data_IF_996828665302
#
_entry.id   IF_996828665302
#
_cell.length_a   1.000
_cell.length_b   1.000
_cell.length_c   1.000
_cell.angle_alpha   90.00
_cell.angle_beta   90.00
_cell.angle_gamma   90.00
#
_symmetry.space_group_name_H-M   'P 1'
#
loop_
_entity.id
_entity.type
_entity.pdbx_description
1 polymer ?
#
# COMPACT_ATOMS: atom_id res chain seq x y z
N UNK A 1 -5.27 -2.77 -5.48
CA UNK A 1 -4.82 -3.92 -4.64
C UNK A 1 -3.84 -3.00 -3.79
N UNK A 2 -3.99 -3.20 -2.67
CA UNK A 2 -2.64 -2.74 -1.86
C UNK A 2 -1.04 -3.65 -1.94
N UNK A 3 -0.22 -2.50 -2.50
CA UNK A 3 0.72 -2.83 -3.15
C UNK A 3 1.97 -3.32 -1.46
N UNK A 4 2.20 -4.65 -1.66
CA UNK A 4 3.22 -4.70 -0.40
C UNK A 4 4.07 -3.90 -0.48
N UNK A 5 4.81 -3.06 0.62
CA UNK A 5 5.75 -2.28 0.74
C UNK A 5 7.39 -3.04 0.87
N UNK A 6 7.43 -4.45 1.07
CA UNK A 6 8.22 -5.38 1.27
C UNK A 6 8.34 -6.57 0.05
N UNK A 7 10.05 -6.28 -0.89
CA UNK A 7 10.07 -6.87 -1.37
C UNK A 7 10.16 -8.67 -1.32
N UNK A 8 9.63 -9.49 -2.04
CA UNK A 8 10.07 -10.88 -1.93
C UNK A 8 11.58 -11.52 -2.91
N UNK A 9 12.33 -11.46 -1.72
CA UNK A 9 14.08 -11.74 -2.37
C UNK A 9 14.08 -13.13 -3.50
N UNK A 10 12.86 -13.94 -3.36
CA UNK A 10 12.76 -14.99 -4.53
C UNK A 10 12.64 -14.40 -5.87
N UNK A 11 11.01 -14.05 -6.06
CA UNK A 11 10.92 -13.83 -7.27
C UNK A 11 11.05 -12.29 -7.59
N UNK A 12 11.52 -11.40 -6.93
CA UNK A 12 11.65 -9.98 -6.91
C UNK A 12 10.24 -9.35 -7.66
N UNK A 13 9.18 -10.01 -7.37
CA UNK A 13 8.18 -9.50 -7.91
C UNK A 13 7.07 -8.31 -6.69
N UNK A 14 7.69 -6.98 -6.89
CA UNK A 14 7.60 -6.05 -5.90
C UNK A 14 7.81 -5.25 -6.60
N UNK A 15 7.63 -3.74 -5.74
CA UNK A 15 7.57 -2.23 -5.65
C UNK A 15 8.93 -1.76 -6.21
N UNK A 16 9.83 -1.62 -6.79
CA UNK A 16 11.42 -1.58 -6.72
C UNK A 16 10.93 0.45 -6.34
N UNK A 17 10.24 0.83 -6.79
CA UNK A 17 10.34 2.28 -6.43
C UNK A 17 8.64 2.62 -5.76
N UNK A 18 8.26 3.68 -4.88
CA UNK A 18 7.45 3.87 -4.68
C UNK A 18 6.37 4.66 -6.05
N UNK A 19 5.18 3.65 -5.85
CA UNK A 19 4.05 4.12 -6.42
C UNK A 19 2.57 4.55 -6.01
N UNK A 20 2.17 5.75 -6.85
CA UNK A 20 1.37 6.48 -5.80
C UNK A 20 -0.24 5.44 -6.16
N UNK A 21 -1.13 5.14 -5.27
CA UNK A 21 -1.72 4.60 -5.12
C UNK A 21 -3.29 5.02 -5.47
N UNK A 22 -3.38 6.45 -5.86
CA UNK A 22 -3.68 7.09 -6.48
C UNK A 22 -4.06 7.49 -7.57
N UNK A 23 -2.96 7.81 -8.17
CA UNK A 23 -2.50 8.30 -9.57
C UNK A 23 -1.46 6.63 -10.32
N UNK A 24 -1.23 5.79 -9.97
CA UNK A 24 -0.44 5.20 -10.62
C UNK A 24 1.07 5.34 -11.17
N UNK A 25 0.99 6.64 -10.46
CA UNK A 25 2.56 7.19 -11.04
C UNK A 25 3.79 6.98 -10.20
N UNK A 26 4.80 7.10 -10.89
CA UNK A 26 6.42 6.23 -10.33
C UNK A 26 7.22 7.38 -10.21
N UNK A 27 6.52 8.59 -10.73
CA UNK A 27 7.39 9.80 -11.41
C UNK A 27 6.82 11.37 -11.35
N UNK A 28 6.89 12.03 -10.54
CA UNK A 28 6.33 13.61 -10.37
C UNK A 28 6.71 14.21 -11.58
N UNK A 29 6.36 15.19 -12.54
CA UNK A 29 6.51 16.17 -13.57
C UNK A 29 6.81 17.11 -13.30
N UNK A 30 7.89 18.35 -13.35
CA UNK A 30 7.68 19.12 -12.70
C UNK A 30 6.64 20.55 -13.84
N UNK A 31 6.69 19.89 -15.15
CA UNK A 31 5.47 20.70 -16.03
C UNK A 31 4.27 19.98 -15.81
N UNK A 32 3.24 20.76 -15.18
CA UNK A 32 1.71 20.61 -15.16
C UNK A 32 1.32 19.98 -14.16
N UNK A 33 1.92 19.88 -13.02
CA UNK A 33 1.00 18.87 -11.46
C UNK A 33 0.75 20.00 -10.66
N UNK A 34 -0.28 19.75 -9.67
CA UNK A 34 -0.92 20.50 -8.72
C UNK A 34 -0.12 19.56 -7.27
N UNK A 35 1.45 19.44 -8.01
CA UNK A 35 2.42 18.83 -6.84
C UNK A 35 2.05 20.14 -5.67
N UNK A 36 1.87 19.50 -4.38
CA UNK A 36 1.86 20.33 -2.72
C UNK A 36 3.29 20.53 -3.19
N UNK A 37 4.31 20.34 -3.25
CA UNK A 37 5.53 20.25 -3.06
C UNK A 37 6.35 20.70 -4.61
N UNK A 38 6.22 21.87 -4.80
CA UNK A 38 6.94 22.71 -6.24
C UNK A 38 8.44 21.99 -6.60
N UNK A 39 8.53 21.50 -7.43
CA UNK A 39 9.81 20.98 -7.97
C UNK A 39 10.35 21.31 -9.19
N UNK A 40 10.99 22.68 -9.57
CA UNK A 40 11.65 23.24 -10.62
C UNK A 40 12.66 21.71 -11.55
N UNK A 41 12.14 22.11 -12.42
CA UNK A 41 13.21 21.46 -13.59
C UNK A 41 13.57 20.15 -13.78
N UNK A 42 13.11 19.63 -12.71
CA UNK A 42 13.64 17.91 -11.99
C UNK A 42 12.27 17.05 -12.05
N UNK A 43 12.68 15.97 -12.42
CA UNK A 43 11.44 14.70 -12.17
C UNK A 43 11.84 14.29 -10.50
N UNK A 44 10.82 14.30 -9.86
CA UNK A 44 11.05 13.16 -8.76
C UNK A 44 10.67 12.25 -8.77
N UNK A 45 11.56 11.23 -8.46
CA UNK A 45 11.15 9.76 -7.99
C UNK A 45 11.55 8.84 -6.60
N UNK A 46 11.23 8.15 -6.70
CA UNK A 46 11.51 7.38 -5.08
C UNK A 46 10.61 8.29 -3.45
N UNK A 47 11.47 8.14 -2.25
CA UNK A 47 10.14 8.82 -1.83
C UNK A 47 10.24 10.02 -1.79
N UNK A 48 10.80 11.05 -2.62
CA UNK A 48 10.91 12.34 -3.12
C UNK A 48 9.33 12.83 -3.76
N UNK A 49 8.87 11.46 -4.38
CA UNK A 49 7.68 11.46 -4.79
C UNK A 49 6.66 11.93 -4.11
N UNK A 50 6.78 10.80 -2.77
CA UNK A 50 5.52 10.53 -1.54
C UNK A 50 5.14 11.94 -0.93
N UNK A 51 4.15 12.12 -0.77
CA UNK A 51 3.42 13.53 -0.49
C UNK A 51 2.62 12.88 1.20
N UNK A 52 2.27 11.38 0.99
CA UNK A 52 1.12 10.76 2.28
C UNK A 52 1.86 9.61 2.39
N UNK A 53 1.30 8.89 3.60
CA UNK A 53 1.04 7.13 3.84
C UNK A 53 -0.38 7.45 4.00
N UNK A 54 -1.17 6.76 3.01
CA UNK A 54 -2.48 6.37 3.55
C UNK A 54 -3.15 5.51 5.22
N UNK A 55 -3.47 6.21 6.10
CA UNK A 55 -3.42 5.73 7.42
C UNK A 55 -4.51 4.51 7.09
N UNK A 56 -5.38 3.95 6.44
CA UNK A 56 -5.93 2.59 5.76
C UNK A 56 -5.46 1.89 5.92
N UNK A 57 -4.47 2.10 4.18
CA UNK A 57 -4.37 0.97 3.58
C UNK A 57 -2.94 0.86 3.77
N UNK A 58 -2.12 1.96 4.07
CA UNK A 58 -0.63 1.97 4.08
C UNK A 58 0.06 2.35 2.66
N UNK A 59 -1.25 2.58 1.40
CA UNK A 59 0.04 2.92 0.24
C UNK A 59 0.82 4.29 0.36
N UNK A 60 1.59 4.59 -0.44
CA UNK A 60 2.09 5.66 -0.79
C UNK A 60 1.27 6.34 -1.53
N UNK A 61 1.10 7.60 -1.35
CA UNK A 61 0.55 8.75 -1.95
C UNK A 61 1.23 10.12 -2.27
N UNK A 62 0.92 10.23 -3.66
CA UNK A 62 2.26 11.06 -4.26
C UNK A 62 1.22 12.38 -3.77
N UNK A 63 2.59 13.63 -3.77
CA UNK A 63 2.04 15.08 -3.15
C UNK A 63 1.06 15.83 -4.11
N UNK A 64 0.74 15.42 -5.39
CA UNK A 64 -0.37 15.90 -6.14
C UNK A 64 -1.64 16.05 -5.07
N UNK A 65 -2.12 17.53 -4.94
CA UNK A 65 -3.33 17.86 -3.90
C UNK A 65 -4.20 17.34 -4.14
N UNK A 66 -4.74 16.70 -5.54
CA UNK A 66 -5.86 16.29 -5.89
C UNK A 66 -5.61 14.39 -5.18
N UNK A 67 -4.24 14.24 -5.11
CA UNK A 67 -4.47 12.71 -4.95
C UNK A 67 -4.17 12.65 -3.33
N UNK A 68 -3.41 13.90 -2.39
CA UNK A 68 -3.53 13.63 -1.56
C UNK A 68 -5.36 14.14 -0.81
N UNK A 69 -5.85 14.59 -1.03
CA UNK A 69 -7.47 15.17 -1.05
C UNK A 69 -8.13 13.81 -1.31
N UNK A 70 -7.91 13.22 -2.24
CA UNK A 70 -9.11 11.95 -2.49
C UNK A 70 -9.05 10.78 -2.10
N UNK A 71 -7.65 10.08 -1.94
CA UNK A 71 -7.57 9.26 -1.38
C UNK A 71 -8.01 8.56 -0.17
N UNK A 72 -8.20 8.96 0.58
CA UNK A 72 -8.24 8.53 2.02
C UNK A 72 -9.46 8.29 2.12
N UNK A 73 -10.65 9.04 1.94
CA UNK A 73 -11.57 9.30 1.18
C UNK A 73 -12.63 8.00 0.40
N UNK A 74 -11.87 7.79 -0.77
CA UNK A 74 -12.26 6.42 -1.28
C UNK A 74 -10.92 5.74 -1.28
N UNK A 75 -10.79 5.20 -0.02
CA UNK A 75 -9.62 4.46 0.40
C UNK A 75 -10.93 2.76 0.14
N UNK A 76 -10.32 2.01 -0.60
CA UNK A 76 -11.01 0.90 -0.13
C UNK A 76 -10.89 0.14 1.20
N UNK A 77 -9.83 0.45 2.11
CA UNK A 77 -9.63 -0.28 3.20
C UNK A 77 -10.52 0.45 4.61
N UNK A 78 -11.31 1.55 3.83
CA UNK A 78 -11.25 2.92 4.90
C UNK A 78 -12.98 1.82 5.76
N UNK A 79 -13.17 0.76 5.41
CA UNK A 79 -14.64 -0.02 5.90
C UNK A 79 -14.02 -1.39 6.34
N UNK A 80 -12.94 -1.58 5.95
CA UNK A 80 -12.58 -3.16 6.23
C UNK A 80 -12.57 -3.51 7.07
N UNK A 81 -12.82 -4.95 7.46
CA UNK A 81 -12.88 -5.41 9.14
C UNK A 81 -12.03 -6.93 8.99
N UNK A 82 -11.13 -6.72 10.13
CA UNK A 82 -10.38 -7.92 10.56
C UNK A 82 -10.94 -9.09 11.09
N UNK A 83 -10.44 -10.14 9.90
CA UNK A 83 -10.90 -11.38 9.96
C UNK A 83 -10.99 -11.80 11.32
N UNK A 84 -9.68 -11.72 11.92
CA UNK A 84 -9.56 -12.26 13.02
C UNK A 84 -10.35 -11.52 14.64
N UNK A 85 -9.92 -10.50 14.71
CA UNK A 85 -10.44 -9.60 15.53
C UNK A 85 -11.77 -9.42 15.66
N UNK A 86 -12.84 -9.81 14.52
CA UNK A 86 -13.70 -8.70 13.77
C UNK A 86 -13.99 -7.41 13.89
N UNK A 87 -12.93 -6.50 14.72
CA UNK A 87 -13.21 -5.31 14.27
C UNK A 87 -12.89 -4.87 12.82
N UNK A 88 -13.35 -3.20 13.09
CA UNK A 88 -13.03 -2.40 11.66
C UNK A 88 -12.46 -1.30 11.85
N UNK A 89 -11.77 -1.25 10.36
CA UNK A 89 -10.34 0.06 10.61
C UNK A 89 -10.44 1.08 12.06
N UNK A 90 -11.57 1.55 11.98
CA UNK A 90 -11.68 3.28 13.38
C UNK A 90 -11.89 2.32 14.55
N UNK A 91 -11.91 0.73 14.72
CA UNK A 91 -11.40 0.51 16.12
C UNK A 91 -9.88 0.50 16.81
N UNK A 92 -9.09 0.37 15.35
CA UNK A 92 -7.78 0.36 15.40
C UNK A 92 -6.75 1.66 15.39
N UNK A 93 -7.78 2.24 14.85
CA UNK A 93 -7.02 3.79 14.59
C UNK A 93 -6.41 3.88 12.95
N UNK A 94 -6.98 2.89 12.18
CA UNK A 94 -6.48 2.55 10.87
C UNK A 94 -5.66 1.46 10.59
N UNK A 95 -5.06 1.22 9.45
CA UNK A 95 -3.67 0.25 9.12
C UNK A 95 -4.06 -1.28 8.98
N UNK A 96 -5.24 -1.30 7.88
CA UNK A 96 -5.59 -2.24 7.46
C UNK A 96 -4.98 -3.20 6.04
N UNK A 97 -4.56 -4.63 6.51
CA UNK A 97 -3.40 -5.07 5.39
C UNK A 97 -4.66 -6.30 4.79
N UNK A 98 -4.32 -6.76 3.73
CA UNK A 98 -4.99 -7.87 2.74
C UNK A 98 -3.62 -9.06 2.95
N UNK A 99 -4.14 -10.38 3.10
CA UNK A 99 -3.92 -11.51 2.98
C UNK A 99 -2.45 -11.76 1.98
N UNK A 100 -2.15 -11.94 1.50
CA UNK A 100 -1.27 -12.36 0.19
C UNK A 100 -1.43 -13.52 -0.27
N UNK A 101 -2.24 -14.43 0.81
CA UNK A 101 -3.18 -15.77 0.32
C UNK A 101 -4.10 -16.21 0.26
N UNK A 102 -5.18 -15.70 1.09
CA UNK A 102 -6.66 -15.65 1.52
C UNK A 102 -7.06 -14.41 0.56
N UNK A 103 -6.48 -13.08 0.64
CA UNK A 103 -7.25 -12.10 0.49
C UNK A 103 -7.76 -11.33 1.66
N UNK A 104 -7.99 -11.88 2.74
CA UNK A 104 -8.92 -11.42 3.87
C UNK A 104 -8.26 -10.30 4.52
N UNK A 105 -9.00 -9.41 5.20
CA UNK A 105 -8.39 -8.32 5.85
C UNK A 105 -7.86 -8.36 7.15
N UNK A 106 -6.94 -8.17 7.38
CA UNK A 106 -5.92 -8.24 8.49
C UNK A 106 -5.54 -7.04 9.29
N UNK A 107 -5.87 -7.10 10.93
CA UNK A 107 -5.47 -5.58 11.46
C UNK A 107 -3.96 -5.87 11.65
N UNK A 108 -3.13 -4.19 11.99
CA UNK A 108 -1.69 -4.96 12.09
C UNK A 108 -1.55 -5.69 13.31
N UNK A 109 -2.32 -6.34 14.16
CA UNK A 109 -2.02 -7.13 15.40
C UNK A 109 -1.71 -8.57 14.86
N UNK A 110 -2.88 -8.80 13.86
CA UNK A 110 -3.33 -10.05 13.46
C UNK A 110 -2.49 -10.39 11.95
N UNK A 111 -1.90 -9.56 11.55
CA UNK A 111 -1.42 -9.70 9.93
C UNK A 111 -0.52 -10.98 10.09
N UNK A 112 0.99 -10.97 11.06
CA UNK A 112 1.34 -12.06 11.08
C UNK A 112 1.16 -12.86 11.69
N UNK A 113 0.81 -13.41 12.46
CA UNK A 113 0.07 -14.77 12.98
C UNK A 113 -0.55 -15.27 11.64
N UNK A 114 -1.59 -14.66 11.57
CA UNK A 114 -2.40 -14.93 10.19
C UNK A 114 -2.13 -15.50 8.78
N UNK A 115 -0.57 -14.71 8.15
CA UNK A 115 -0.33 -15.07 7.20
C UNK A 115 1.08 -16.21 7.62
N UNK A 116 1.80 -16.03 8.79
CA UNK A 116 2.20 -17.68 8.94
C UNK A 116 1.62 -18.75 8.76
N UNK A 117 -0.06 -18.94 9.04
CA UNK A 117 -0.75 -19.50 9.11
C UNK A 117 -1.86 -20.02 8.08
N UNK A 118 -1.96 -19.05 7.42
CA UNK A 118 -2.60 -19.25 6.01
C UNK A 118 -1.30 -19.76 5.03
N UNK A 119 -0.31 -19.07 5.06
CA UNK A 119 0.50 -19.58 4.09
C UNK A 119 0.62 -21.56 4.43
N UNK A 120 -0.12 -21.44 2.95
CA UNK A 120 -0.26 -23.23 2.96
C UNK A 120 0.82 -23.81 1.79
N UNK A 121 2.04 -24.42 2.16
CA UNK A 121 3.00 -25.02 1.38
C UNK A 121 2.30 -26.43 0.36
N UNK A 122 1.45 -26.05 -0.82
CA UNK A 122 1.70 -27.34 -1.46
C UNK A 122 2.17 -28.07 -2.08
N UNK A 123 3.60 -27.34 -2.05
CA UNK A 123 5.20 -28.50 -2.69
C UNK A 123 6.55 -27.32 -2.20
N UNK A 124 6.82 -28.37 -1.94
CA UNK A 124 8.36 -28.10 -1.50
C UNK A 124 9.40 -27.61 -2.51
N UNK A 125 8.75 -26.99 -3.26
CA UNK A 125 8.97 -26.55 -4.58
C UNK A 125 9.92 -24.75 -3.83
N UNK A 126 10.50 -24.24 -4.73
CA UNK A 126 10.90 -22.73 -4.17
C UNK A 126 10.79 -22.32 -4.90
N UNK A 127 10.20 -22.29 -5.74
CA UNK A 127 9.11 -21.23 -6.80
C UNK A 127 8.14 -20.34 -6.43
N UNK A 128 8.08 -19.26 -6.55
CA UNK A 128 6.91 -18.46 -5.65
C UNK A 128 6.04 -19.12 -7.34
N UNK A 129 4.30 -19.10 -6.79
CA UNK A 129 3.57 -19.14 -7.88
C UNK A 129 2.93 -17.72 -7.85
#
# INVERSE_FOLDING_TARGET
>A
TQKNRAFCYFCNMLQRMPICAQCGKIKCMSKGGDCAVRHAGQYVTGLGMVGAICDFCEAWICHSKRCLQTHACSCPMADAVCLECKRGVWDHGGRIFTCSFCSEYLCEDDQFEHQASCQVLEAENYKCE
#
